data_IF_079950653337
#
_entry.id   IF_079950653337
#
_cell.length_a   1.000
_cell.length_b   1.000
_cell.length_c   1.000
_cell.angle_alpha   90.00
_cell.angle_beta   90.00
_cell.angle_gamma   90.00
#
_symmetry.space_group_name_H-M   'P 1'
#
loop_
_entity.id
_entity.type
_entity.pdbx_description
1 polymer ?
#
# COMPACT_ATOMS: atom_id res chain seq x y z
N UNK A 1 -11.56 -0.18 24.40
CA UNK A 1 -11.79 0.96 24.12
C UNK A 1 -12.64 1.10 22.58
N UNK A 2 -12.99 0.89 22.13
CA UNK A 2 -13.85 1.27 20.77
C UNK A 2 -13.41 2.74 20.73
N UNK A 3 -12.58 3.18 18.82
CA UNK A 3 -13.14 4.90 19.09
C UNK A 3 -14.77 5.39 19.25
N UNK A 4 -14.69 6.51 19.34
CA UNK A 4 -16.19 7.21 19.04
C UNK A 4 -16.91 6.44 17.56
N UNK A 5 -17.82 5.83 18.39
CA UNK A 5 -18.88 4.98 17.12
C UNK A 5 -20.20 6.65 16.54
N UNK A 6 -19.56 7.90 16.41
CA UNK A 6 -20.19 8.60 16.35
C UNK A 6 -20.47 9.10 14.50
N UNK A 7 -19.75 7.70 13.77
CA UNK A 7 -19.42 7.50 12.11
C UNK A 7 -20.65 6.27 11.76
N UNK A 8 -21.83 6.79 10.85
CA UNK A 8 -22.44 5.68 10.76
C UNK A 8 -21.65 4.10 9.95
N UNK A 9 -22.41 3.20 10.92
CA UNK A 9 -22.14 1.73 10.69
C UNK A 9 -22.92 0.98 9.90
N UNK A 10 -23.02 0.89 8.65
CA UNK A 10 -23.96 0.29 7.82
C UNK A 10 -23.95 -1.13 8.19
N UNK A 11 -22.79 -1.60 8.16
CA UNK A 11 -22.47 -3.23 8.35
C UNK A 11 -23.19 -3.89 9.77
N UNK A 12 -23.04 -2.75 10.90
CA UNK A 12 -22.56 -2.82 12.36
C UNK A 12 -23.61 -2.59 13.19
N UNK A 13 -24.51 -1.84 12.77
CA UNK A 13 -25.85 -0.97 13.26
C UNK A 13 -26.72 -1.56 14.35
N UNK A 14 -26.34 -3.52 14.10
CA UNK A 14 -27.70 -3.92 15.27
C UNK A 14 -26.70 -4.43 16.10
N UNK A 15 -25.53 -4.77 16.15
CA UNK A 15 -24.58 -4.99 17.41
C UNK A 15 -24.31 -3.26 18.30
N UNK A 16 -24.19 -1.95 17.48
CA UNK A 16 -24.18 -1.04 18.36
C UNK A 16 -25.67 -0.54 19.05
N UNK A 17 -26.43 -1.05 18.43
CA UNK A 17 -27.86 -1.07 18.98
C UNK A 17 -28.34 -1.89 20.09
N UNK A 18 -27.60 -2.74 20.44
CA UNK A 18 -27.60 -3.95 21.26
C UNK A 18 -26.52 -3.52 22.49
N UNK A 19 -25.74 -3.05 21.86
CA UNK A 19 -24.54 -2.18 23.49
C UNK A 19 -25.32 -1.27 23.56
N UNK A 20 -25.88 -0.09 22.96
CA UNK A 20 -26.89 1.14 23.45
C UNK A 20 -28.09 0.26 24.43
N UNK A 21 -28.26 -0.62 24.21
CA UNK A 21 -29.61 -1.06 24.54
C UNK A 21 -29.36 -1.51 26.09
N UNK A 22 -28.23 -2.88 25.96
CA UNK A 22 -27.60 -3.10 27.50
C UNK A 22 -27.35 -2.20 28.15
N UNK A 23 -26.26 -0.88 27.82
CA UNK A 23 -26.05 0.15 28.23
C UNK A 23 -26.98 1.40 29.37
N UNK A 24 -27.83 0.96 28.79
CA UNK A 24 -29.40 1.48 29.43
C UNK A 24 -29.88 0.59 30.10
N UNK A 25 -29.80 -0.58 30.05
CA UNK A 25 -30.92 -1.78 30.93
C UNK A 25 -30.02 -2.23 32.11
N UNK A 26 -28.35 -1.46 32.03
CA UNK A 26 -27.75 -2.48 33.30
C UNK A 26 -27.45 -0.97 33.71
N UNK A 27 -27.45 -0.84 35.14
CA UNK A 27 -26.16 -0.20 35.93
C UNK A 27 -25.42 -0.13 35.84
N UNK A 28 -24.43 1.05 36.20
CA UNK A 28 -23.16 0.89 36.00
C UNK A 28 -21.93 0.51 36.78
N UNK A 29 -22.65 -0.55 37.63
CA UNK A 29 -21.95 -0.97 38.67
C UNK A 29 -21.39 -2.03 37.89
N UNK A 30 -22.21 -3.29 37.17
CA UNK A 30 -21.85 -3.86 36.01
C UNK A 30 -21.48 -3.54 34.91
N UNK A 31 -20.10 -3.41 35.10
CA UNK A 31 -19.18 -3.44 33.79
C UNK A 31 -19.35 -4.58 32.62
N UNK A 32 -19.42 -5.70 33.41
CA UNK A 32 -19.10 -6.62 32.89
C UNK A 32 -20.05 -7.43 31.62
N UNK A 33 -21.47 -6.62 32.56
CA UNK A 33 -22.72 -7.43 31.35
C UNK A 33 -22.99 -6.93 30.23
N UNK A 34 -22.26 -6.20 29.75
CA UNK A 34 -21.90 -6.12 27.75
C UNK A 34 -20.80 -6.71 27.60
N UNK A 35 -20.17 -7.42 28.01
CA UNK A 35 -18.61 -8.02 27.24
C UNK A 35 -18.70 -8.85 26.04
N UNK A 36 -20.24 -9.72 26.02
CA UNK A 36 -20.48 -10.45 25.09
C UNK A 36 -20.71 -9.72 23.41
N UNK A 37 -21.58 -8.64 23.56
CA UNK A 37 -22.23 -7.60 22.98
C UNK A 37 -21.70 -6.55 22.52
N UNK A 38 -20.11 -6.24 23.10
CA UNK A 38 -18.73 -5.72 23.05
C UNK A 38 -17.94 -6.22 22.15
N UNK A 39 -17.76 -7.66 22.08
CA UNK A 39 -17.05 -8.73 21.80
C UNK A 39 -17.64 -8.90 20.00
N UNK A 40 -19.16 -9.07 20.42
CA UNK A 40 -19.49 -9.30 18.86
C UNK A 40 -19.26 -8.08 17.86
N UNK A 41 -19.70 -6.76 18.45
CA UNK A 41 -19.71 -5.58 18.28
C UNK A 41 -17.97 -5.11 17.18
N UNK A 42 -17.22 -5.41 18.56
CA UNK A 42 -15.86 -5.15 17.95
C UNK A 42 -15.46 -6.45 16.93
N UNK A 43 -15.66 -7.40 16.70
CA UNK A 43 -15.46 -8.14 15.60
C UNK A 43 -16.30 -7.97 14.49
N UNK A 44 -17.75 -7.56 14.15
CA UNK A 44 -18.38 -6.94 13.04
C UNK A 44 -17.39 -5.33 12.73
N UNK A 45 -17.27 -4.31 13.23
CA UNK A 45 -16.35 -3.47 13.35
C UNK A 45 -15.08 -3.28 12.95
N UNK A 46 -14.64 -4.27 12.91
CA UNK A 46 -13.22 -4.97 12.17
C UNK A 46 -13.49 -5.44 10.94
N UNK A 47 -14.33 -6.07 10.49
CA UNK A 47 -14.55 -6.91 9.45
C UNK A 47 -15.09 -5.44 8.16
N UNK A 48 -15.96 -4.79 8.65
CA UNK A 48 -16.43 -3.57 8.28
C UNK A 48 -15.05 -2.68 7.55
N UNK A 49 -14.26 -2.41 8.83
CA UNK A 49 -13.01 -1.50 8.49
C UNK A 49 -12.27 -2.32 7.54
N UNK A 50 -12.17 -3.70 7.35
CA UNK A 50 -11.21 -4.49 6.72
C UNK A 50 -11.90 -4.45 5.39
N UNK A 51 -12.92 -4.52 4.52
CA UNK A 51 -14.17 -4.14 3.80
C UNK A 51 -13.97 -3.12 3.18
N UNK A 52 -14.14 -1.79 3.79
CA UNK A 52 -14.06 -0.07 3.92
C UNK A 52 -12.61 -0.13 3.21
N UNK A 53 -11.54 -1.16 4.08
CA UNK A 53 -9.71 -0.55 3.62
C UNK A 53 -9.84 -1.24 2.30
N UNK A 54 -10.01 -2.49 1.89
CA UNK A 54 -9.72 -2.66 0.62
C UNK A 54 -10.59 -2.49 -0.48
N UNK A 55 -11.54 -1.75 -0.05
CA UNK A 55 -12.32 -1.24 -1.07
C UNK A 55 -11.46 -0.02 -1.85
N UNK A 56 -11.14 0.88 -0.80
CA UNK A 56 -10.75 2.23 -0.57
C UNK A 56 -9.47 2.29 -1.66
N UNK A 57 -8.13 0.90 -0.96
CA UNK A 57 -7.33 0.57 -1.76
C UNK A 57 -6.84 -0.08 -3.37
N UNK A 58 -8.15 -0.19 -3.30
CA UNK A 58 -8.36 -1.32 -4.67
C UNK A 58 -7.78 -0.34 -5.95
N UNK A 59 -8.10 1.24 -5.93
CA UNK A 59 -7.48 1.53 -6.81
C UNK A 59 -6.34 2.54 -7.04
N UNK A 60 -5.94 2.45 -5.64
CA UNK A 60 -4.26 2.90 -5.02
C UNK A 60 -3.03 2.71 -6.14
N UNK A 61 -2.97 1.55 -6.87
CA UNK A 61 -1.84 1.60 -7.74
C UNK A 61 -2.50 2.57 -8.99
N UNK A 62 -3.60 2.11 -9.50
CA UNK A 62 -3.96 2.85 -10.68
C UNK A 62 -3.98 4.69 -10.31
N UNK A 63 -4.37 5.13 -9.20
CA UNK A 63 -4.35 6.63 -9.34
C UNK A 63 -3.00 6.55 -9.09
N UNK A 64 -1.93 5.86 -8.39
CA UNK A 64 -0.57 6.81 -8.07
C UNK A 64 -0.17 6.76 -10.09
N UNK A 65 -0.36 5.76 -10.35
CA UNK A 65 -0.17 5.55 -12.14
C UNK A 65 -0.38 6.80 -12.93
N UNK A 66 -1.29 7.31 -12.57
CA UNK A 66 -2.07 8.18 -13.16
C UNK A 66 -1.35 9.73 -12.43
N UNK A 67 -1.46 9.77 -11.39
CA UNK A 67 -0.77 10.90 -10.65
C UNK A 67 0.92 10.82 -11.52
N UNK A 68 1.69 9.52 -11.09
CA UNK A 68 2.87 9.79 -12.14
C UNK A 68 3.16 9.92 -13.33
N UNK A 69 2.02 9.80 -14.24
CA UNK A 69 1.50 10.08 -15.79
C UNK A 69 1.43 11.58 -15.75
N UNK A 70 0.94 11.90 -14.72
CA UNK A 70 0.11 13.56 -15.03
C UNK A 70 1.44 14.18 -14.99
N UNK A 71 2.65 13.96 -13.61
CA UNK A 71 3.71 14.30 -13.24
C UNK A 71 5.08 14.45 -14.45
N UNK A 72 5.23 13.66 -15.46
CA UNK A 72 5.66 13.06 -16.10
C UNK A 72 5.09 14.31 -17.13
N UNK A 73 4.05 14.10 -18.01
CA UNK A 73 3.64 15.00 -18.91
C UNK A 73 3.90 16.72 -18.24
N UNK A 74 3.71 17.11 -17.16
CA UNK A 74 3.64 18.62 -16.87
C UNK A 74 5.27 18.77 -16.46
N UNK A 75 6.29 17.86 -16.43
CA UNK A 75 7.22 18.24 -16.04
C UNK A 75 8.30 18.44 -17.89
N UNK A 76 7.30 17.45 -18.81
CA UNK A 76 8.27 17.87 -19.98
C UNK A 76 8.94 16.78 -20.39
N UNK A 77 9.26 15.54 -19.45
CA UNK A 77 10.25 14.31 -19.47
C UNK A 77 9.33 13.50 -20.91
N UNK A 78 9.88 14.05 -22.22
CA UNK A 78 9.33 13.10 -23.12
C UNK A 78 9.67 11.66 -23.37
N UNK A 79 11.24 11.62 -22.37
CA UNK A 79 12.55 10.31 -22.61
C UNK A 79 12.38 10.22 -21.25
N UNK A 80 11.96 8.57 -21.34
CA UNK A 80 12.72 7.92 -19.80
C UNK A 80 14.27 7.59 -19.38
N UNK A 81 14.29 7.92 -18.14
CA UNK A 81 16.09 7.66 -18.16
C UNK A 81 17.07 7.08 -19.04
N UNK A 82 16.13 5.87 -19.63
CA UNK A 82 16.95 5.14 -19.91
C UNK A 82 17.21 5.65 -21.48
N UNK A 83 15.78 6.13 -21.79
CA UNK A 83 16.17 6.58 -23.38
C UNK A 83 17.00 7.75 -23.67
N UNK A 84 17.07 8.83 -22.58
CA UNK A 84 17.95 9.77 -22.22
C UNK A 84 19.74 9.60 -22.44
N UNK A 85 19.69 8.42 -21.87
CA UNK A 85 21.01 7.79 -21.61
C UNK A 85 21.46 7.36 -23.42
N UNK A 86 20.46 6.89 -23.77
CA UNK A 86 20.93 6.08 -25.14
C UNK A 86 20.73 7.26 -26.48
N UNK A 87 20.70 8.44 -25.81
CA UNK A 87 21.00 9.58 -26.78
C UNK A 87 21.83 10.56 -26.41
N UNK A 88 22.13 10.29 -25.10
CA UNK A 88 23.38 10.95 -24.67
C UNK A 88 25.23 10.70 -25.13
N UNK A 89 26.06 11.09 -26.50
CA UNK A 89 26.80 10.70 -26.87
C UNK A 89 27.70 10.39 -25.98
N UNK A 90 27.87 11.31 -24.53
CA UNK A 90 29.50 10.50 -23.70
C UNK A 90 28.86 9.11 -23.00
N UNK A 91 27.11 8.97 -22.32
CA UNK A 91 26.80 7.38 -22.29
C UNK A 91 27.53 6.42 -23.19
N UNK A 92 26.95 6.84 -24.81
CA UNK A 92 26.99 5.75 -25.49
C UNK A 92 28.30 5.39 -25.89
N UNK A 93 29.63 6.55 -25.82
CA UNK A 93 30.88 6.47 -26.34
C UNK A 93 31.18 5.34 -24.84
N UNK A 94 30.78 5.76 -23.70
CA UNK A 94 31.34 4.97 -22.17
C UNK A 94 30.78 3.21 -21.98
N UNK A 95 29.62 3.11 -22.77
CA UNK A 95 28.74 2.14 -22.87
C UNK A 95 29.51 1.01 -23.87
N UNK A 96 30.22 1.74 -24.78
CA UNK A 96 30.85 1.03 -26.15
C UNK A 96 32.64 0.47 -25.38
N UNK A 97 33.42 2.03 -24.97
CA UNK A 97 34.52 1.58 -24.02
C UNK A 97 34.49 0.53 -23.08
N UNK A 98 33.45 0.59 -22.30
CA UNK A 98 33.06 -0.54 -21.25
C UNK A 98 32.78 -2.09 -22.06
N UNK A 99 32.52 -1.90 -23.10
CA UNK A 99 32.35 -3.29 -23.51
C UNK A 99 32.91 -3.75 -24.70
N UNK A 100 34.37 -3.10 -24.74
CA UNK A 100 35.54 -2.76 -25.56
C UNK A 100 36.65 -3.72 -24.04
N UNK A 101 36.26 -2.90 -23.22
CA UNK A 101 37.25 -3.32 -22.14
C UNK A 101 37.34 -4.65 -21.87
N UNK A 102 35.49 -5.25 -21.78
CA UNK A 102 35.11 -6.83 -21.51
C UNK A 102 35.65 -7.55 -22.17
N UNK A 103 35.47 -7.17 -23.69
CA UNK A 103 36.02 -8.09 -24.91
C UNK A 103 37.67 -8.40 -24.44
N UNK A 104 38.64 -6.88 -24.11
CA UNK A 104 39.32 -7.16 -24.32
C UNK A 104 40.66 -7.96 -22.82
N UNK A 105 39.78 -7.81 -21.65
CA UNK A 105 39.64 -8.66 -19.75
C UNK A 105 38.79 -9.44 -20.33
N UNK A 106 38.31 -10.32 -20.59
CA UNK A 106 36.82 -11.18 -20.47
C UNK A 106 37.06 -12.13 -19.13
N UNK A 107 38.35 -12.29 -18.61
CA UNK A 107 38.71 -12.97 -17.22
C UNK A 107 38.44 -11.85 -16.24
N UNK A 108 38.49 -10.40 -16.27
CA UNK A 108 38.03 -10.03 -15.39
C UNK A 108 36.95 -9.39 -14.99
N UNK A 109 35.41 -9.86 -16.45
CA UNK A 109 34.34 -9.32 -15.96
C UNK A 109 34.00 -10.84 -16.19
N UNK A 110 34.57 -11.94 -16.66
CA UNK A 110 33.74 -13.24 -16.49
C UNK A 110 33.27 -13.31 -14.80
N UNK A 111 31.95 -13.24 -14.61
CA UNK A 111 31.64 -13.72 -13.16
C UNK A 111 32.40 -15.10 -12.64
N UNK A 112 33.29 -15.00 -12.02
CA UNK A 112 33.80 -15.85 -11.34
C UNK A 112 32.65 -17.00 -10.76
N UNK A 113 32.23 -18.50 -11.21
CA UNK A 113 31.17 -18.94 -11.33
C UNK A 113 32.27 -19.71 -9.99
N UNK A 114 32.47 -19.64 -8.90
CA UNK A 114 33.58 -20.41 -8.01
C UNK A 114 33.02 -21.47 -7.89
N UNK A 115 32.71 -22.97 -8.69
CA UNK A 115 32.23 -24.10 -8.34
C UNK A 115 32.43 -24.96 -6.96
N UNK A 116 30.99 -25.08 -6.20
CA UNK A 116 31.33 -25.99 -5.36
C UNK A 116 32.13 -26.91 -4.92
#
# INVERSE_FOLDING_TARGET
>A
MHPPLDRPHPDCHEEIDALRTCQATNSKLKFWACNEIKFAMDKCLRAEKKRLLANMNRDFEDKRQREEDAYRDAVGQELTFDEYLKKDPEYVKAAKDAEERKKKYPDLYARKVRGS
#
